data_IF_077822003275
#
_entry.id   IF_077822003275
#
_cell.length_a   1.000
_cell.length_b   1.000
_cell.length_c   1.000
_cell.angle_alpha   90.00
_cell.angle_beta   90.00
_cell.angle_gamma   90.00
#
_symmetry.space_group_name_H-M   'P 1'
#
loop_
_entity.id
_entity.type
_entity.pdbx_description
1 polymer ?
#
# COMPACT_ATOMS: atom_id res chain seq x y z
N UNK A 1 -18.04 -49.38 -18.00
CA UNK A 1 -16.93 -48.72 -19.11
C UNK A 1 -17.52 -46.84 -19.27
N UNK A 2 -17.15 -46.41 -18.55
CA UNK A 2 -16.76 -45.01 -18.58
C UNK A 2 -15.50 -44.27 -19.59
N UNK A 3 -15.89 -43.77 -20.48
CA UNK A 3 -14.56 -43.49 -20.88
C UNK A 3 -13.96 -42.20 -19.88
N UNK A 4 -12.39 -42.87 -19.54
CA UNK A 4 -11.96 -42.01 -18.93
C UNK A 4 -10.92 -40.42 -20.20
N UNK A 5 -11.70 -39.66 -20.44
CA UNK A 5 -11.84 -38.29 -21.09
C UNK A 5 -10.36 -38.07 -20.62
N UNK A 6 -9.27 -38.51 -21.41
CA UNK A 6 -7.90 -38.04 -21.84
C UNK A 6 -7.85 -36.45 -21.94
N UNK A 7 -7.91 -36.00 -20.97
CA UNK A 7 -8.06 -34.34 -20.73
C UNK A 7 -6.21 -34.10 -21.68
N UNK A 8 -6.33 -33.62 -22.54
CA UNK A 8 -5.19 -33.96 -23.66
C UNK A 8 -4.27 -32.66 -23.00
N UNK A 9 -2.84 -32.32 -22.83
CA UNK A 9 -1.76 -32.07 -22.34
C UNK A 9 -1.44 -30.73 -23.18
N UNK A 10 -2.68 -29.80 -23.54
CA UNK A 10 -2.40 -28.94 -24.77
C UNK A 10 -2.34 -28.00 -23.81
N UNK A 11 -0.44 -27.24 -23.33
CA UNK A 11 -0.57 -25.85 -22.83
C UNK A 11 -1.33 -25.11 -23.99
N UNK A 12 -2.25 -23.90 -23.37
CA UNK A 12 -2.84 -23.12 -24.20
C UNK A 12 -2.17 -21.56 -24.14
N UNK A 13 -1.77 -21.29 -25.12
CA UNK A 13 -0.86 -19.89 -24.22
C UNK A 13 -1.55 -18.90 -25.22
N UNK A 14 -1.56 -17.49 -25.50
CA UNK A 14 -1.94 -16.15 -25.83
C UNK A 14 -1.45 -14.64 -25.72
N UNK A 15 -1.55 -14.19 -26.81
CA UNK A 15 -1.02 -12.43 -26.46
C UNK A 15 -2.74 -11.92 -27.11
N UNK A 16 -2.92 -10.94 -25.92
CA UNK A 16 -3.78 -9.78 -25.67
C UNK A 16 -2.90 -8.30 -25.61
N UNK A 17 -3.78 -7.63 -25.34
CA UNK A 17 -3.46 -6.44 -24.92
C UNK A 17 -3.45 -6.32 -23.35
N UNK A 18 -1.81 -5.23 -23.03
CA UNK A 18 -1.35 -5.52 -22.18
C UNK A 18 -2.34 -4.27 -20.72
N UNK A 19 -2.05 -4.25 -19.78
CA UNK A 19 -2.41 -4.26 -18.60
C UNK A 19 -3.13 -2.20 -18.84
N UNK A 20 -2.04 -1.62 -19.24
CA UNK A 20 -1.55 -0.43 -19.54
C UNK A 20 -1.72 -0.44 -21.00
N UNK A 21 -1.84 0.94 -21.53
CA UNK A 21 -1.47 1.55 -23.09
C UNK A 21 0.25 1.43 -23.15
N UNK A 22 0.33 0.81 -24.29
CA UNK A 22 1.71 0.57 -24.88
C UNK A 22 2.30 -0.89 -24.48
N UNK A 23 1.39 -1.34 -23.54
CA UNK A 23 1.76 -3.21 -23.08
C UNK A 23 1.27 -4.20 -24.16
N UNK A 24 1.54 -5.29 -24.26
CA UNK A 24 1.45 -6.54 -24.46
C UNK A 24 0.92 -7.42 -23.66
N UNK A 25 -0.10 -7.80 -23.58
CA UNK A 25 -0.39 -8.92 -22.13
C UNK A 25 -0.09 -10.27 -23.11
N UNK A 26 0.72 -11.67 -22.49
CA UNK A 26 0.68 -12.75 -22.24
C UNK A 26 0.16 -13.62 -21.66
N UNK A 27 -0.37 -14.40 -21.78
CA UNK A 27 -1.23 -15.31 -20.57
C UNK A 27 -0.93 -16.72 -21.12
N UNK A 28 -0.71 -18.20 -20.17
CA UNK A 28 -0.86 -19.35 -20.21
C UNK A 28 -1.86 -20.04 -19.56
N UNK A 29 -2.52 -20.82 -20.19
CA UNK A 29 -3.39 -21.91 -19.15
C UNK A 29 -2.51 -23.29 -19.89
N UNK A 30 -1.51 -23.90 -18.33
CA UNK A 30 -1.12 -24.99 -18.45
C UNK A 30 -0.67 -25.62 -17.35
N UNK A 31 -0.38 -26.95 -17.02
CA UNK A 31 -0.13 -27.04 -15.57
C UNK A 31 1.72 -26.91 -15.99
N UNK A 32 2.34 -26.88 -16.72
CA UNK A 32 3.85 -26.10 -16.58
C UNK A 32 4.20 -24.65 -16.26
N UNK A 33 5.05 -24.63 -15.30
CA UNK A 33 5.24 -23.25 -15.06
C UNK A 33 5.73 -22.44 -16.39
N UNK A 34 5.27 -21.32 -16.73
CA UNK A 34 6.07 -20.61 -17.98
C UNK A 34 7.73 -19.75 -17.28
N UNK A 35 8.59 -19.94 -18.12
CA UNK A 35 9.98 -19.93 -17.53
C UNK A 35 10.33 -18.51 -18.46
N UNK A 36 9.83 -18.71 -20.28
CA UNK A 36 10.39 -17.62 -20.99
C UNK A 36 9.60 -17.41 -21.90
N UNK A 37 9.40 -15.87 -22.20
CA UNK A 37 8.82 -16.11 -23.44
C UNK A 37 9.79 -15.00 -24.71
N UNK A 38 10.28 -15.31 -25.69
CA UNK A 38 10.67 -14.58 -26.59
C UNK A 38 9.81 -13.93 -27.86
N UNK A 39 9.81 -13.13 -27.65
CA UNK A 39 9.30 -12.13 -28.81
C UNK A 39 10.29 -12.21 -30.14
N UNK A 40 9.73 -12.57 -31.46
CA UNK A 40 10.69 -12.07 -32.81
C UNK A 40 9.53 -11.60 -33.41
N UNK A 41 10.40 -10.61 -34.33
CA UNK A 41 9.99 -10.05 -35.25
C UNK A 41 10.64 -10.73 -37.07
N UNK A 42 9.58 -11.01 -37.85
CA UNK A 42 10.25 -11.05 -39.28
C UNK A 42 9.32 -10.57 -40.10
N UNK A 43 10.43 -9.37 -41.58
CA UNK A 43 9.73 -8.86 -41.81
C UNK A 43 10.79 -8.20 -42.11
N UNK A 44 10.31 -7.30 -43.26
CA UNK A 44 11.43 -6.20 -43.99
C UNK A 44 12.17 -4.70 -43.57
N UNK A 45 13.08 -4.93 -42.64
CA UNK A 45 13.67 -3.94 -42.15
C UNK A 45 14.10 -2.94 -43.29
N UNK A 46 14.40 -1.85 -43.09
CA UNK A 46 14.63 -0.90 -44.17
C UNK A 46 16.71 -0.99 -44.22
N UNK A 47 16.84 -1.64 -42.93
CA UNK A 47 18.48 -2.27 -42.94
C UNK A 47 19.10 -3.56 -42.50
N UNK A 48 18.14 -4.48 -42.81
CA UNK A 48 17.99 -6.04 -42.66
C UNK A 48 18.31 -6.32 -41.37
N UNK A 49 18.41 -6.02 -40.64
CA UNK A 49 18.56 -6.98 -38.91
C UNK A 49 17.19 -7.80 -38.71
N UNK A 50 17.44 -8.97 -37.85
CA UNK A 50 17.01 -9.64 -37.20
C UNK A 50 16.40 -8.88 -35.67
N UNK A 51 15.21 -8.74 -35.36
CA UNK A 51 14.99 -8.41 -33.82
C UNK A 51 14.19 -9.54 -33.48
N UNK A 52 14.90 -9.49 -31.27
CA UNK A 52 14.37 -10.21 -30.68
C UNK A 52 13.93 -9.94 -29.48
N UNK A 53 13.43 -9.84 -28.61
CA UNK A 53 13.56 -9.51 -27.08
C UNK A 53 13.05 -10.72 -26.35
N UNK A 54 13.54 -10.82 -25.56
CA UNK A 54 13.16 -12.18 -24.47
C UNK A 54 12.66 -11.57 -23.19
N UNK A 55 11.66 -12.02 -22.55
CA UNK A 55 11.40 -12.27 -20.92
C UNK A 55 11.30 -13.51 -20.49
N UNK A 56 12.32 -13.26 -19.63
CA UNK A 56 12.51 -14.24 -18.32
C UNK A 56 11.28 -14.14 -17.29
N UNK A 57 10.64 -14.96 -16.21
CA UNK A 57 9.53 -15.05 -15.56
C UNK A 57 10.57 -15.65 -14.30
N UNK A 58 11.24 -15.16 -13.44
CA UNK A 58 12.37 -15.36 -12.67
C UNK A 58 11.33 -14.60 -11.32
N UNK A 59 11.22 -14.82 -10.28
CA UNK A 59 10.80 -16.44 -9.94
C UNK A 59 9.45 -16.74 -10.33
N UNK A 60 9.47 -18.02 -10.44
CA UNK A 60 8.92 -18.66 -11.71
C UNK A 60 7.16 -18.72 -11.07
N UNK A 61 5.98 -18.59 -11.49
CA UNK A 61 4.88 -18.44 -11.13
C UNK A 61 4.16 -19.35 -11.53
N UNK A 62 3.15 -20.55 -11.21
CA UNK A 62 2.45 -20.89 -11.17
C UNK A 62 1.15 -20.64 -12.41
N UNK A 63 0.82 -21.40 -13.21
CA UNK A 63 0.08 -21.29 -13.85
C UNK A 63 -1.75 -21.49 -13.82
N UNK A 64 -2.44 -21.38 -13.84
CA UNK A 64 -2.66 -19.98 -15.00
C UNK A 64 -2.30 -18.90 -14.77
N UNK A 65 -1.95 -17.76 -15.59
CA UNK A 65 -1.60 -16.66 -15.27
C UNK A 65 -1.76 -15.72 -16.85
N UNK A 66 -1.82 -14.68 -16.28
CA UNK A 66 -1.43 -13.61 -17.03
C UNK A 66 -0.60 -12.85 -16.81
N UNK A 67 0.60 -11.66 -17.37
CA UNK A 67 1.25 -10.97 -17.78
C UNK A 67 1.48 -9.57 -18.51
N UNK A 68 1.82 -8.87 -17.91
CA UNK A 68 2.38 -7.70 -18.90
C UNK A 68 3.29 -7.17 -19.40
N UNK A 69 4.12 -7.43 -20.61
CA UNK A 69 5.21 -7.42 -21.23
C UNK A 69 5.66 -5.41 -21.70
N UNK A 70 6.41 -5.28 -21.17
CA UNK A 70 7.06 -4.32 -21.74
C UNK A 70 7.70 -3.94 -22.70
N UNK A 71 6.66 -3.24 -23.55
CA UNK A 71 7.70 -3.53 -25.13
C UNK A 71 9.06 -2.62 -25.48
N UNK A 72 9.78 -3.25 -25.96
CA UNK A 72 11.92 -2.56 -26.29
C UNK A 72 11.47 -1.46 -26.94
N UNK A 73 12.05 -0.11 -26.76
CA UNK A 73 11.70 0.30 -27.76
C UNK A 73 11.83 0.27 -29.31
N UNK A 74 12.75 -0.90 -29.49
CA UNK A 74 13.13 -1.08 -31.35
C UNK A 74 12.18 -1.33 -31.73
N UNK A 75 11.02 -2.06 -31.18
CA UNK A 75 9.54 -2.56 -31.47
C UNK A 75 8.78 -1.82 -31.36
N UNK A 76 8.81 -0.31 -30.37
CA UNK A 76 7.94 0.77 -30.83
C UNK A 76 8.38 1.40 -32.02
N UNK A 77 9.04 1.58 -32.24
CA UNK A 77 9.73 2.55 -33.40
C UNK A 77 9.32 1.89 -34.46
N UNK A 78 9.35 0.05 -34.60
CA UNK A 78 8.49 -0.64 -35.45
C UNK A 78 6.94 -0.59 -35.98
N UNK A 79 6.43 0.11 -34.42
CA UNK A 79 4.77 -0.05 -34.81
C UNK A 79 4.15 0.94 -34.62
N UNK A 80 5.15 2.43 -34.77
CA UNK A 80 4.81 3.34 -33.88
C UNK A 80 5.40 4.67 -34.39
N UNK A 81 7.33 4.51 -34.87
CA UNK A 81 7.93 5.10 -34.62
C UNK A 81 8.43 5.37 -36.13
N UNK A 82 8.98 6.63 -36.62
CA UNK A 82 9.04 7.01 -37.95
C UNK A 82 10.11 6.23 -39.14
N UNK A 83 10.51 5.03 -38.20
CA UNK A 83 10.77 3.79 -39.32
C UNK A 83 9.70 2.91 -38.93
N UNK A 84 8.47 2.69 -38.69
CA UNK A 84 7.69 1.92 -38.55
C UNK A 84 7.61 1.01 -39.88
N UNK A 85 7.81 -0.88 -39.67
CA UNK A 85 7.40 -1.43 -40.26
C UNK A 85 5.73 -0.97 -41.28
N UNK A 86 6.07 -1.67 -42.63
CA UNK A 86 5.10 -1.76 -43.74
C UNK A 86 3.91 -3.29 -43.33
N UNK A 87 4.47 -4.28 -43.36
CA UNK A 87 4.18 -5.48 -43.48
C UNK A 87 5.05 -6.24 -42.69
N UNK A 88 4.55 -7.51 -41.88
CA UNK A 88 5.57 -8.51 -41.49
C UNK A 88 4.75 -9.67 -39.90
N UNK A 89 5.26 -10.34 -39.41
CA UNK A 89 4.94 -10.76 -38.22
C UNK A 89 5.66 -11.57 -37.34
N UNK A 90 4.91 -11.04 -35.79
CA UNK A 90 5.36 -11.22 -34.86
C UNK A 90 5.00 -12.69 -34.18
N UNK A 91 5.93 -13.25 -33.02
CA UNK A 91 6.41 -14.93 -33.11
C UNK A 91 6.58 -14.97 -31.39
N UNK A 92 5.55 -15.23 -30.45
CA UNK A 92 5.75 -15.20 -29.58
C UNK A 92 5.98 -16.81 -28.85
N UNK A 93 7.62 -17.47 -28.59
CA UNK A 93 7.64 -18.68 -27.91
C UNK A 93 7.79 -18.41 -26.87
N UNK A 94 6.58 -19.44 -26.37
CA UNK A 94 6.68 -20.00 -24.75
C UNK A 94 7.44 -21.04 -24.49
N UNK A 95 8.69 -21.12 -23.50
CA UNK A 95 9.02 -21.86 -22.97
C UNK A 95 8.93 -22.37 -21.97
N UNK A 96 8.29 -23.45 -21.20
CA UNK A 96 7.94 -24.34 -19.89
C UNK A 96 8.73 -24.75 -19.14
N UNK A 97 8.58 -24.78 -18.06
CA UNK A 97 9.47 -26.03 -16.85
C UNK A 97 9.89 -26.90 -17.36
N UNK A 98 8.91 -28.06 -18.14
CA UNK A 98 9.14 -29.29 -18.38
C UNK A 98 9.77 -29.39 -19.87
N UNK A 99 10.51 -28.23 -20.44
CA UNK A 99 11.03 -27.94 -21.77
C UNK A 99 9.97 -27.95 -22.64
N UNK A 100 9.08 -28.17 -22.73
CA UNK A 100 7.76 -27.92 -23.55
C UNK A 100 8.11 -26.28 -24.01
N UNK A 101 7.51 -26.25 -25.38
CA UNK A 101 7.28 -24.95 -26.05
C UNK A 101 5.98 -24.68 -26.71
N UNK A 102 5.70 -24.05 -27.23
CA UNK A 102 4.42 -22.74 -27.34
C UNK A 102 4.61 -22.04 -28.55
N UNK A 103 3.93 -21.77 -29.72
CA UNK A 103 4.28 -20.39 -30.50
C UNK A 103 2.68 -19.76 -30.72
N UNK A 104 2.84 -18.30 -30.56
CA UNK A 104 1.47 -17.79 -31.00
C UNK A 104 2.55 -16.92 -32.07
N UNK A 105 1.71 -17.01 -33.56
CA UNK A 105 2.04 -15.72 -34.68
C UNK A 105 0.95 -14.60 -34.96
N UNK A 106 1.34 -13.50 -34.82
CA UNK A 106 0.35 -12.69 -35.14
C UNK A 106 1.05 -11.81 -36.45
N UNK A 107 0.12 -10.91 -36.61
CA UNK A 107 0.45 -9.58 -37.89
C UNK A 107 0.80 -8.80 -36.99
N UNK A 108 1.53 -7.82 -37.86
CA UNK A 108 2.20 -6.38 -37.94
C UNK A 108 1.09 -6.00 -36.79
N UNK A 109 -0.22 -5.72 -38.14
CA UNK A 109 -1.53 -5.38 -37.59
C UNK A 109 -2.31 -5.38 -36.32
N UNK A 110 -1.87 -7.04 -36.25
CA UNK A 110 -2.64 -7.41 -34.78
C UNK A 110 -1.68 -7.00 -33.50
N UNK A 111 -0.45 -7.07 -33.53
CA UNK A 111 0.22 -6.38 -32.50
C UNK A 111 -0.03 -4.89 -32.13
N UNK A 112 -0.08 -4.42 -33.35
CA UNK A 112 -0.35 -3.13 -33.32
C UNK A 112 -1.69 -2.43 -32.62
N UNK A 113 -2.75 -3.17 -32.58
CA UNK A 113 -3.90 -3.06 -31.88
C UNK A 113 -4.09 -3.52 -30.64
N UNK A 114 -3.10 -4.24 -30.41
CA UNK A 114 -3.07 -4.87 -28.84
C UNK A 114 -2.32 -3.62 -28.27
N UNK A 115 -1.16 -2.98 -28.63
CA UNK A 115 -0.24 -2.43 -28.32
C UNK A 115 -1.20 -1.08 -27.86
N UNK A 116 -2.07 -0.47 -28.72
CA UNK A 116 -2.76 0.91 -28.57
C UNK A 116 -4.20 0.18 -27.68
N UNK A 117 -4.08 -0.53 -26.30
CA UNK A 117 -5.60 -0.60 -26.00
C UNK A 117 -6.41 -1.26 -26.59
N UNK A 118 -6.15 -2.00 -27.84
CA UNK A 118 -7.53 -2.55 -28.79
C UNK A 118 -7.33 -4.14 -29.08
N UNK A 119 -8.45 -5.04 -28.51
CA UNK A 119 -7.90 -6.59 -28.76
C UNK A 119 -8.21 -7.22 -27.88
N UNK A 120 -7.98 -8.42 -28.08
CA UNK A 120 -8.91 -9.40 -26.67
C UNK A 120 -8.09 -9.27 -25.26
N UNK A 121 -9.00 -9.32 -24.34
CA UNK A 121 -8.51 -9.52 -22.94
C UNK A 121 -8.02 -10.82 -22.48
N UNK A 122 -7.39 -11.04 -21.68
CA UNK A 122 -6.96 -12.05 -20.91
C UNK A 122 -8.06 -12.96 -20.80
N UNK A 123 -8.35 -13.96 -20.69
CA UNK A 123 -9.12 -14.94 -20.55
C UNK A 123 -9.68 -15.35 -19.27
N UNK A 124 -10.77 -15.24 -19.09
CA UNK A 124 -11.58 -15.25 -17.45
C UNK A 124 -10.97 -16.62 -16.53
N UNK A 125 -10.35 -16.04 -15.41
CA UNK A 125 -9.84 -17.52 -14.44
C UNK A 125 -8.21 -17.78 -14.97
N UNK A 126 -7.76 -16.96 -15.61
CA UNK A 126 -6.42 -16.53 -15.32
C UNK A 126 -5.81 -16.00 -14.39
N UNK A 127 -4.55 -16.23 -13.29
CA UNK A 127 -4.26 -15.10 -12.62
C UNK A 127 -3.87 -14.02 -12.74
N UNK A 128 -4.05 -12.59 -12.70
CA UNK A 128 -3.07 -11.50 -12.88
C UNK A 128 -2.22 -11.42 -12.20
N UNK A 129 -0.80 -11.49 -12.36
CA UNK A 129 0.45 -11.05 -11.82
C UNK A 129 0.17 -9.81 -12.23
N UNK A 130 0.76 -8.32 -10.96
CA UNK A 130 0.62 -6.89 -10.89
C UNK A 130 1.60 -6.71 -11.29
N UNK A 131 2.84 -7.13 -11.71
CA UNK A 131 4.03 -6.96 -11.70
C UNK A 131 4.02 -6.43 -13.69
N UNK A 132 4.68 -5.50 -14.11
CA UNK A 132 5.29 -5.32 -15.44
C UNK A 132 6.24 -6.29 -15.33
N UNK A 133 6.74 -6.94 -16.23
CA UNK A 133 7.45 -8.26 -16.79
C UNK A 133 8.81 -7.22 -17.86
N UNK A 134 9.66 -7.07 -17.69
CA UNK A 134 10.95 -6.50 -18.33
C UNK A 134 11.47 -7.38 -19.43
N UNK A 135 12.02 -7.31 -20.50
CA UNK A 135 13.44 -8.05 -21.24
C UNK A 135 14.50 -8.25 -19.85
N UNK A 136 14.67 -9.50 -20.27
CA UNK A 136 15.70 -10.21 -19.29
C UNK A 136 17.19 -9.72 -20.02
N UNK A 137 17.91 -9.63 -18.62
CA UNK A 137 19.11 -9.43 -19.02
C UNK A 137 20.17 -10.53 -19.80
N UNK A 138 20.77 -9.75 -20.30
CA UNK A 138 21.76 -11.08 -21.90
C UNK A 138 21.84 -12.02 -21.24
N UNK A 139 22.95 -12.05 -20.27
CA UNK A 139 23.09 -13.46 -19.22
C UNK A 139 22.23 -14.42 -19.12
N UNK A 140 20.94 -14.28 -19.33
CA UNK A 140 19.76 -15.12 -18.66
C UNK A 140 18.84 -15.54 -20.53
N UNK A 141 18.95 -14.63 -21.57
CA UNK A 141 18.60 -14.86 -22.71
C UNK A 141 19.35 -16.48 -23.34
N UNK A 142 20.56 -16.65 -22.75
CA UNK A 142 21.12 -17.72 -23.27
C UNK A 142 20.98 -18.76 -22.42
N UNK A 143 20.19 -18.58 -21.53
CA UNK A 143 20.19 -19.89 -20.19
C UNK A 143 18.94 -20.73 -21.11
N UNK A 144 18.94 -22.05 -20.44
CA UNK A 144 17.96 -23.26 -21.25
C UNK A 144 16.94 -22.89 -20.30
N UNK A 145 15.98 -24.23 -19.81
CA UNK A 145 14.64 -24.26 -19.13
C UNK A 145 15.65 -24.71 -18.15
N UNK A 146 16.32 -26.06 -17.37
CA UNK A 146 16.70 -26.44 -16.99
C UNK A 146 17.55 -25.13 -15.67
N UNK A 147 18.50 -24.61 -16.64
CA UNK A 147 19.00 -23.39 -16.13
C UNK A 147 18.41 -22.29 -15.43
N UNK A 148 17.36 -22.04 -16.01
CA UNK A 148 16.25 -20.97 -15.66
C UNK A 148 15.38 -21.63 -14.41
N UNK A 149 15.02 -22.95 -14.12
CA UNK A 149 14.42 -23.45 -13.41
C UNK A 149 15.65 -23.65 -11.90
N UNK A 150 16.44 -23.55 -12.26
CA UNK A 150 17.72 -23.88 -10.81
C UNK A 150 17.91 -22.04 -10.65
N UNK A 151 18.41 -20.97 -11.59
CA UNK A 151 18.19 -19.78 -11.01
C UNK A 151 16.65 -19.40 -10.04
N UNK A 152 15.50 -20.13 -10.67
CA UNK A 152 14.68 -19.49 -9.74
C UNK A 152 14.15 -19.86 -8.45
N UNK A 153 14.75 -21.32 -8.42
CA UNK A 153 14.98 -21.77 -6.51
C UNK A 153 16.03 -21.30 -6.03
N UNK A 154 17.28 -20.74 -6.61
CA UNK A 154 18.30 -19.90 -6.10
C UNK A 154 17.93 -18.66 -5.44
N UNK A 155 16.96 -18.09 -6.37
CA UNK A 155 16.39 -16.86 -6.40
C UNK A 155 15.08 -16.46 -5.23
N UNK A 156 14.43 -17.88 -5.38
CA UNK A 156 13.45 -18.03 -3.96
C UNK A 156 14.00 -18.55 -2.59
N UNK A 157 15.37 -19.19 -2.64
CA UNK A 157 15.87 -19.40 -1.62
C UNK A 157 16.70 -18.30 -0.84
N UNK A 158 17.23 -17.52 -1.72
CA UNK A 158 17.75 -16.15 -1.17
C UNK A 158 16.61 -15.04 -1.03
N UNK A 159 15.53 -14.96 -1.44
CA UNK A 159 14.49 -14.21 -1.05
C UNK A 159 13.95 -14.57 0.57
N UNK A 160 13.89 -15.92 0.66
CA UNK A 160 13.68 -16.38 1.93
C UNK A 160 14.31 -16.25 3.08
N UNK A 161 15.89 -16.28 2.82
CA UNK A 161 17.11 -16.14 3.66
C UNK A 161 17.13 -14.52 3.86
N UNK A 162 16.86 -13.56 3.24
CA UNK A 162 16.60 -12.33 3.63
C UNK A 162 15.55 -11.77 4.43
N UNK A 163 14.16 -12.49 4.00
CA UNK A 163 13.19 -12.05 5.01
C UNK A 163 13.49 -12.63 6.20
N UNK A 164 13.89 -14.10 6.36
CA UNK A 164 14.83 -14.67 8.01
C UNK A 164 15.42 -13.89 8.83
N UNK A 165 16.91 -13.25 7.73
CA UNK A 165 17.73 -12.32 8.38
C UNK A 165 16.79 -11.08 8.78
N UNK A 166 15.89 -10.45 8.00
CA UNK A 166 15.04 -9.36 8.12
C UNK A 166 14.85 -9.18 9.48
N UNK A 167 13.86 -10.26 9.50
CA UNK A 167 12.89 -10.92 10.79
C UNK A 167 13.83 -11.13 12.01
N UNK A 168 14.88 -11.78 11.88
CA UNK A 168 15.95 -11.52 13.03
C UNK A 168 16.53 -10.61 13.09
N UNK A 169 17.16 -9.66 12.32
CA UNK A 169 17.36 -8.47 12.85
C UNK A 169 16.91 -7.27 13.28
N UNK A 170 15.60 -7.43 12.76
CA UNK A 170 14.17 -6.68 13.63
C UNK A 170 13.86 -7.35 15.20
N UNK A 171 13.80 -8.80 15.62
CA UNK A 171 13.74 -9.16 16.98
C UNK A 171 15.18 -8.51 17.64
N UNK A 172 16.19 -8.93 17.28
CA UNK A 172 17.52 -8.00 17.97
C UNK A 172 17.11 -6.35 18.14
N UNK A 173 16.64 -5.41 16.86
CA UNK A 173 16.58 -4.43 16.98
C UNK A 173 15.40 -4.26 18.51
N UNK A 174 14.40 -4.58 18.17
CA UNK A 174 13.34 -4.30 19.49
C UNK A 174 13.97 -4.83 20.89
N UNK A 175 14.63 -5.86 20.76
CA UNK A 175 15.48 -6.45 22.05
C UNK A 175 16.31 -5.36 22.24
N UNK A 176 17.47 -4.90 21.91
CA UNK A 176 17.72 -3.71 22.02
C UNK A 176 17.51 -2.12 22.92
N UNK A 177 16.49 -2.45 22.09
CA UNK A 177 15.40 -1.17 22.42
C UNK A 177 14.63 -1.53 23.79
N UNK A 178 13.93 -2.55 24.04
CA UNK A 178 13.38 -2.61 24.93
C UNK A 178 14.36 -2.76 26.67
N UNK A 179 15.91 -3.07 25.89
CA UNK A 179 16.22 -3.23 27.35
C UNK A 179 17.18 -1.88 27.08
N UNK A 180 17.27 -0.74 26.33
CA UNK A 180 17.67 0.47 27.01
C UNK A 180 16.18 1.46 27.47
N UNK A 181 15.18 1.04 27.13
CA UNK A 181 14.33 1.52 27.85
C UNK A 181 13.91 0.88 29.08
N UNK A 182 14.31 0.06 29.80
CA UNK A 182 14.42 -0.50 30.82
C UNK A 182 15.57 0.22 31.36
N UNK A 183 16.36 0.25 31.06
CA UNK A 183 17.82 1.24 31.60
C UNK A 183 17.65 2.63 31.56
N UNK A 184 16.74 3.31 30.65
CA UNK A 184 16.58 4.86 31.21
C UNK A 184 15.03 4.73 32.01
N UNK A 185 14.31 4.10 32.02
CA UNK A 185 13.15 4.12 33.10
C UNK A 185 13.98 3.83 34.61
N UNK A 186 14.90 2.67 34.59
CA UNK A 186 15.65 2.24 36.03
C UNK A 186 16.55 3.73 36.39
N UNK A 187 16.92 4.34 35.75
CA UNK A 187 18.10 5.63 35.97
C UNK A 187 16.86 6.82 36.03
N UNK A 188 15.93 6.76 35.53
CA UNK A 188 14.52 7.94 35.86
C UNK A 188 13.78 7.66 37.24
N UNK A 189 14.42 6.84 37.16
CA UNK A 189 13.36 6.02 38.88
C UNK A 189 14.46 6.56 39.97
N UNK A 190 15.75 5.99 39.64
CA UNK A 190 16.66 6.66 40.73
C UNK A 190 17.25 7.97 40.35
N UNK A 191 16.89 9.07 39.05
CA UNK A 191 16.76 10.19 40.11
C UNK A 191 15.56 10.93 40.45
N UNK A 192 14.07 10.33 40.51
CA UNK A 192 13.11 10.49 41.30
C UNK A 192 13.50 10.29 42.68
N UNK A 193 14.07 9.50 43.14
CA UNK A 193 14.28 8.94 44.50
C UNK A 193 15.39 10.20 45.37
N UNK A 194 15.92 10.70 44.56
CA UNK A 194 16.84 11.48 45.03
C UNK A 194 16.85 12.94 44.75
N UNK A 195 15.72 13.81 44.24
CA UNK A 195 15.32 14.61 43.82
C UNK A 195 14.19 15.30 44.77
N UNK A 196 14.63 15.62 45.66
CA UNK A 196 13.24 16.44 46.59
C UNK A 196 12.71 17.43 45.09
N UNK A 197 11.03 17.49 45.59
CA UNK A 197 10.39 18.39 44.85
C UNK A 197 10.82 19.66 44.23
N UNK A 198 10.85 20.08 43.48
CA UNK A 198 11.25 21.34 42.66
C UNK A 198 9.46 22.35 42.66
N UNK A 199 9.16 23.35 43.23
CA UNK A 199 7.90 24.60 43.01
C UNK A 199 7.59 24.76 41.90
N UNK A 200 6.00 25.06 41.80
CA UNK A 200 5.68 25.36 40.38
C UNK A 200 6.69 26.54 39.26
N UNK A 201 6.16 27.01 38.35
CA UNK A 201 5.94 28.04 37.51
C UNK A 201 6.01 27.51 35.63
N UNK A 202 4.77 27.90 35.09
CA UNK A 202 4.38 29.31 34.88
C UNK A 202 3.21 29.32 34.10
N UNK A 203 2.05 30.03 33.75
CA UNK A 203 0.64 29.70 33.11
C UNK A 203 0.55 29.73 32.06
N UNK A 204 -0.03 28.42 31.28
CA UNK A 204 -0.37 28.34 29.89
C UNK A 204 -1.88 29.26 29.27
N UNK A 205 -2.54 29.92 30.56
CA UNK A 205 -3.49 30.65 30.51
C UNK A 205 -3.91 31.49 29.61
N UNK A 206 -2.61 32.14 29.03
CA UNK A 206 -2.82 33.10 27.64
C UNK A 206 -2.26 32.74 26.41
N UNK A 207 -2.53 31.55 25.74
CA UNK A 207 -2.25 31.49 24.42
C UNK A 207 -3.62 31.59 23.64
N UNK A 208 -4.70 30.68 24.38
CA UNK A 208 -6.16 30.75 23.54
C UNK A 208 -6.86 32.00 23.43
N UNK A 209 -5.91 33.40 24.23
CA UNK A 209 -6.92 34.00 23.52
C UNK A 209 -6.66 34.77 22.56
N UNK A 210 -7.53 33.97 21.95
CA UNK A 210 -7.46 34.74 20.15
C UNK A 210 -7.38 33.55 19.01
N UNK A 211 -7.52 32.11 19.69
CA UNK A 211 -7.28 31.15 18.39
C UNK A 211 -8.89 31.14 17.74
N UNK A 212 -8.48 31.69 16.38
CA UNK A 212 -9.72 31.80 15.62
C UNK A 212 -9.66 30.83 14.60
N UNK A 213 -11.43 30.39 14.96
CA UNK A 213 -11.52 29.19 13.96
C UNK A 213 -11.38 29.12 12.36
N UNK A 214 -11.55 30.36 12.44
CA UNK A 214 -11.94 31.12 10.35
C UNK A 214 -12.88 30.81 10.12
N UNK A 215 -13.99 30.46 10.85
CA UNK A 215 -15.37 29.64 10.68
C UNK A 215 -15.46 28.76 10.39
N UNK A 216 -14.21 28.10 10.53
CA UNK A 216 -14.70 26.15 10.25
C UNK A 216 -15.29 25.56 11.33
N UNK A 217 -16.11 24.96 10.76
CA UNK A 217 -17.06 24.07 11.99
C UNK A 217 -16.40 22.75 12.90
N UNK A 218 -15.29 22.35 11.55
CA UNK A 218 -14.66 21.20 12.09
C UNK A 218 -13.25 21.15 12.60
N UNK A 219 -12.60 21.28 13.30
CA UNK A 219 -11.63 21.21 14.06
C UNK A 219 -11.05 19.50 13.75
N UNK A 220 -9.68 19.24 12.40
CA UNK A 220 -8.93 18.31 12.42
C UNK A 220 -7.86 18.38 13.29
N UNK A 221 -7.56 17.70 14.81
CA UNK A 221 -6.70 17.71 15.44
C UNK A 221 -5.19 16.51 15.28
N UNK A 222 -4.23 16.76 15.50
CA UNK A 222 -3.58 15.53 14.99
C UNK A 222 -2.20 15.80 16.31
N UNK A 223 -1.28 14.69 16.48
CA UNK A 223 -0.30 14.60 16.85
C UNK A 223 0.29 13.38 15.74
N UNK A 224 1.98 14.21 15.52
CA UNK A 224 2.65 13.30 14.50
C UNK A 224 4.42 13.49 14.59
N UNK A 225 4.65 12.33 15.03
CA UNK A 225 6.51 12.19 15.02
C UNK A 225 7.43 12.40 13.58
N UNK A 226 6.60 11.77 12.53
CA UNK A 226 6.82 11.66 11.06
C UNK A 226 6.58 12.59 9.99
N UNK A 227 5.27 13.59 10.54
CA UNK A 227 4.87 14.26 9.65
C UNK A 227 3.61 13.28 8.59
N UNK A 228 3.72 12.23 8.44
CA UNK A 228 2.34 11.12 7.93
C UNK A 228 0.80 12.28 8.58
N UNK A 229 0.67 11.39 9.65
CA UNK A 229 -0.35 12.24 10.11
C UNK A 229 -1.09 13.16 9.99
N UNK A 230 -0.19 14.44 9.76
CA UNK A 230 -0.25 15.74 9.16
C UNK A 230 -0.56 16.05 7.88
N UNK A 231 -0.06 15.34 6.87
CA UNK A 231 -0.16 14.68 5.96
C UNK A 231 -1.64 14.52 5.71
N UNK A 232 -2.33 13.23 6.16
CA UNK A 232 -3.65 12.90 6.25
C UNK A 232 -4.65 13.83 6.64
N UNK A 233 -4.57 14.42 7.55
CA UNK A 233 -4.92 16.02 8.62
C UNK A 233 -4.88 16.84 7.16
N UNK A 234 -4.55 16.99 6.57
CA UNK A 234 -4.41 18.20 5.47
C UNK A 234 -5.22 17.62 4.41
N UNK A 235 -5.24 15.94 4.04
CA UNK A 235 -6.26 15.80 3.00
C UNK A 235 -7.21 15.58 3.24
N UNK A 236 -7.55 15.28 4.35
CA UNK A 236 -8.95 15.05 4.89
C UNK A 236 -9.55 16.69 5.22
N UNK A 237 -8.78 17.79 5.01
CA UNK A 237 -9.03 19.27 5.34
C UNK A 237 -9.42 19.33 3.50
N UNK A 238 -8.45 18.94 2.60
CA UNK A 238 -8.76 19.40 1.49
C UNK A 238 -10.23 18.62 0.49
N UNK A 239 -10.42 17.54 1.47
CA UNK A 239 -11.59 16.80 0.94
C UNK A 239 -12.74 17.23 1.29
N UNK A 240 -12.62 17.51 2.94
CA UNK A 240 -13.94 18.28 3.72
C UNK A 240 -14.31 19.73 3.58
N UNK A 241 -13.31 20.59 2.85
CA UNK A 241 -13.55 21.75 2.28
C UNK A 241 -12.76 23.10 3.46
N UNK A 242 -11.69 23.45 2.54
CA UNK A 242 -10.69 24.29 3.67
C UNK A 242 -11.28 25.27 4.72
N UNK A 243 -13.12 25.78 4.16
CA UNK A 243 -13.60 26.81 4.69
C UNK A 243 -14.57 26.13 6.00
N UNK A 244 -14.20 24.87 5.94
CA UNK A 244 -15.16 23.99 6.63
C UNK A 244 -14.66 23.26 7.68
N UNK A 245 -13.27 22.88 7.21
CA UNK A 245 -12.49 21.98 8.27
C UNK A 245 -11.20 23.18 8.47
N UNK A 246 -10.40 23.31 9.85
CA UNK A 246 -9.51 23.74 9.99
C UNK A 246 -8.25 22.57 10.70
N UNK A 247 -7.12 22.27 10.22
CA UNK A 247 -6.35 21.55 11.03
C UNK A 247 -5.54 22.35 12.13
N UNK A 248 -4.90 21.64 13.31
CA UNK A 248 -4.99 21.66 14.17
C UNK A 248 -3.62 20.69 14.75
N UNK A 249 -2.24 21.10 15.12
CA UNK A 249 -1.64 20.64 15.73
C UNK A 249 -1.62 20.24 17.31
N UNK A 250 -1.74 19.43 18.09
CA UNK A 250 -2.11 19.42 19.59
C UNK A 250 -0.99 20.01 20.46
N UNK A 251 -0.32 19.87 20.07
CA UNK A 251 1.62 20.63 20.52
C UNK A 251 0.92 22.46 20.60
N UNK A 252 0.55 22.89 19.92
CA UNK A 252 0.36 24.05 19.27
C UNK A 252 -1.05 24.82 20.47
N UNK A 253 -2.18 23.78 20.63
CA UNK A 253 -2.98 24.73 21.67
C UNK A 253 -3.35 23.84 22.44
N UNK A 254 -4.00 24.56 23.49
CA UNK A 254 -4.89 23.84 24.58
C UNK A 254 -6.04 22.86 24.92
N UNK A 255 -6.78 22.16 25.55
CA UNK A 255 -8.13 21.70 25.57
C UNK A 255 -8.87 22.20 25.24
N UNK A 256 -9.09 23.46 25.66
CA UNK A 256 -10.62 24.64 25.48
C UNK A 256 -9.97 24.64 23.81
N UNK A 257 -9.27 24.83 23.36
CA UNK A 257 -9.62 25.00 21.64
C UNK A 257 -10.37 23.78 21.02
N UNK A 258 -10.61 22.63 21.74
CA UNK A 258 -11.57 21.45 20.77
C UNK A 258 -12.86 22.07 21.34
N UNK A 259 -13.43 23.11 21.95
CA UNK A 259 -14.87 23.17 22.49
C UNK A 259 -15.29 24.38 21.62
N UNK A 260 -14.23 24.93 20.31
CA UNK A 260 -14.38 25.92 20.05
C UNK A 260 -15.02 25.87 18.57
N UNK A 261 -15.08 24.52 18.00
CA UNK A 261 -15.60 23.59 16.92
C UNK A 261 -16.64 22.90 17.04
N UNK A 262 -17.78 22.79 16.09
CA UNK A 262 -18.92 22.16 16.29
C UNK A 262 -18.85 20.39 16.45
N UNK A 263 -17.83 19.76 15.39
CA UNK A 263 -17.32 18.91 15.21
C UNK A 263 -16.04 18.39 15.55
N UNK A 264 -15.25 17.29 16.05
CA UNK A 264 -13.87 17.22 15.79
C UNK A 264 -13.60 16.07 15.16
N UNK A 265 -12.31 15.79 14.46
CA UNK A 265 -11.76 14.58 13.69
C UNK A 265 -10.06 14.78 14.14
N UNK A 266 -10.05 13.65 15.14
CA UNK A 266 -8.74 13.39 15.84
C UNK A 266 -7.84 12.64 15.17
N UNK A 267 -6.73 12.78 14.74
CA UNK A 267 -5.43 12.43 13.90
C UNK A 267 -4.29 11.39 14.64
N UNK A 268 -3.99 10.37 14.93
CA UNK A 268 -3.60 9.59 15.79
C UNK A 268 -2.18 8.57 15.04
N UNK A 269 -1.23 8.24 14.93
CA UNK A 269 0.01 7.44 14.53
C UNK A 269 0.15 6.33 16.00
N UNK A 270 -0.42 5.30 15.83
CA UNK A 270 0.59 4.38 16.45
C UNK A 270 2.19 4.33 16.51
N UNK A 271 2.22 4.16 17.77
CA UNK A 271 3.68 4.02 17.49
C UNK A 271 4.41 2.85 19.06
N UNK A 272 5.75 2.44 18.75
CA UNK A 272 5.87 1.05 19.52
C UNK A 272 5.78 0.12 19.18
N UNK A 273 5.04 -0.09 20.36
CA UNK A 273 4.04 -1.54 20.12
C UNK A 273 2.56 -1.48 20.90
N UNK A 274 1.62 -0.46 20.38
CA UNK A 274 0.54 -0.33 20.69
C UNK A 274 0.27 0.95 21.14
N UNK A 275 1.52 1.51 21.48
CA UNK A 275 1.50 2.98 22.29
C UNK A 275 1.35 4.33 21.83
N UNK A 276 0.27 5.21 22.50
CA UNK A 276 -0.03 6.69 22.35
C UNK A 276 1.44 7.37 21.89
N UNK A 277 1.36 8.30 20.57
CA UNK A 277 2.20 9.01 20.20
C UNK A 277 2.61 10.33 21.55
N UNK A 278 3.59 10.25 21.81
CA UNK A 278 3.98 11.09 22.96
C UNK A 278 2.89 12.87 22.98
N UNK A 279 3.11 13.72 21.87
CA UNK A 279 2.03 14.49 22.17
C UNK A 279 0.58 14.63 22.14
N UNK A 280 0.07 13.18 21.49
CA UNK A 280 -1.40 13.14 22.02
C UNK A 280 -1.13 12.41 23.44
N UNK A 281 0.29 11.64 23.96
CA UNK A 281 -0.22 11.35 25.51
C UNK A 281 -0.35 12.26 26.59
N UNK A 282 0.48 13.43 26.41
CA UNK A 282 1.03 15.08 27.00
C UNK A 282 -0.54 15.87 26.95
N UNK A 283 -1.26 15.34 25.63
CA UNK A 283 -2.39 16.54 25.93
C UNK A 283 -3.39 15.29 26.26
N UNK A 284 -3.95 14.42 26.32
CA UNK A 284 -4.62 13.25 27.05
C UNK A 284 -4.56 13.66 28.49
N UNK A 285 -3.35 13.86 28.89
CA UNK A 285 -2.99 14.80 30.79
C UNK A 285 -3.71 15.73 30.80
N UNK A 286 -4.18 16.58 29.99
CA UNK A 286 -4.45 17.93 30.35
C UNK A 286 -5.97 18.23 29.77
N UNK A 287 -6.92 17.10 29.31
CA UNK A 287 -7.90 17.14 29.07
C UNK A 287 -9.26 17.04 30.31
N UNK A 288 -8.73 17.03 31.20
CA UNK A 288 -9.88 17.09 32.48
C UNK A 288 -10.64 18.36 32.58
N UNK A 289 -11.44 18.00 32.58
CA UNK A 289 -12.71 19.23 32.61
C UNK A 289 -13.37 19.75 31.17
N UNK A 290 -12.93 19.16 30.27
CA UNK A 290 -12.99 19.47 28.55
C UNK A 290 -14.77 19.07 28.45
N UNK A 291 -15.52 20.11 27.66
CA UNK A 291 -16.88 19.49 27.62
C UNK A 291 -17.16 19.33 26.51
N UNK A 292 -17.59 18.32 26.10
CA UNK A 292 -17.35 17.81 24.17
C UNK A 292 -18.70 17.14 24.15
N UNK A 293 -19.75 17.59 25.36
CA UNK A 293 -21.35 17.09 25.18
C UNK A 293 -22.24 17.53 23.94
N UNK A 294 -22.13 16.89 23.12
CA UNK A 294 -23.30 17.49 21.53
C UNK A 294 -22.46 17.88 20.61
N UNK A 295 -21.39 17.49 21.00
CA UNK A 295 -20.08 17.52 19.47
C UNK A 295 -20.05 15.91 19.12
N UNK A 296 -20.23 15.94 18.05
CA UNK A 296 -19.43 14.28 17.26
C UNK A 296 -17.82 14.35 17.06
N UNK A 297 -17.15 13.31 17.35
CA UNK A 297 -16.19 13.25 17.06
C UNK A 297 -15.24 12.16 16.58
N UNK A 298 -14.57 12.33 15.37
CA UNK A 298 -14.06 10.58 14.53
C UNK A 298 -12.81 10.33 14.55
N UNK A 299 -12.49 9.52 14.94
CA UNK A 299 -10.70 9.09 14.90
C UNK A 299 -10.61 8.77 13.38
N UNK A 300 -9.01 9.19 13.32
CA UNK A 300 -8.40 8.41 12.35
C UNK A 300 -6.73 7.87 12.87
N UNK A 301 -6.82 7.15 12.33
CA UNK A 301 -5.08 5.82 12.89
C UNK A 301 -4.43 6.28 11.75
N UNK A 302 -3.38 5.94 11.90
CA UNK A 302 -1.87 5.43 10.98
C UNK A 302 -1.22 4.62 11.90
N UNK A 303 -0.94 3.42 10.92
CA UNK A 303 0.14 2.06 11.31
C UNK A 303 0.28 1.43 10.36
N UNK A 304 1.06 0.35 10.81
CA UNK A 304 1.93 -0.07 9.55
C UNK A 304 1.41 -2.22 10.02
N UNK A 305 0.56 -1.82 8.96
CA UNK A 305 -0.23 -3.96 9.02
C UNK A 305 0.82 -4.87 9.12
N UNK A 306 1.59 -4.67 8.42
CA UNK A 306 2.70 -5.61 8.20
C UNK A 306 3.46 -5.75 9.19
N UNK A 307 4.17 -4.76 9.77
CA UNK A 307 5.51 -4.63 10.59
C UNK A 307 4.76 -4.37 12.33
N UNK A 308 3.68 -4.24 12.42
CA UNK A 308 2.91 -4.28 13.57
C UNK A 308 1.78 -4.84 13.72
N UNK A 309 1.87 -5.97 12.89
CA UNK A 309 0.41 -7.15 12.95
C UNK A 309 -0.80 -7.17 14.10
N UNK A 310 -0.26 -7.62 15.17
CA UNK A 310 -0.51 -7.79 16.46
C UNK A 310 -1.09 -6.43 17.14
N UNK A 311 -0.42 -5.00 17.09
CA UNK A 311 -0.82 -3.94 17.68
C UNK A 311 -1.30 -2.97 16.56
N UNK A 312 -2.00 -3.66 15.45
CA UNK A 312 -2.13 -2.47 14.56
C UNK A 312 -3.25 -1.33 14.60
N UNK A 313 -2.64 -0.23 14.82
CA UNK A 313 -3.66 1.44 14.99
C UNK A 313 -4.08 1.23 16.65
N UNK A 314 -3.57 0.42 17.52
CA UNK A 314 -4.00 0.12 18.35
C UNK A 314 -4.13 1.90 19.91
N UNK A 315 -3.40 2.85 19.01
CA UNK A 315 -3.43 4.36 19.70
C UNK A 315 -4.89 4.77 19.90
N UNK A 316 -5.60 4.25 18.54
CA UNK A 316 -6.93 5.29 18.69
C UNK A 316 -7.97 4.34 19.44
N UNK A 317 -7.85 3.38 19.40
CA UNK A 317 -8.83 2.97 20.75
C UNK A 317 -8.88 3.58 22.06
N UNK A 318 -7.89 4.23 22.97
CA UNK A 318 -7.29 4.82 23.87
C UNK A 318 -7.64 6.50 23.25
N UNK A 319 -7.64 6.78 22.24
CA UNK A 319 -8.09 7.90 21.92
C UNK A 319 -9.93 8.19 21.72
N UNK A 320 -10.43 7.39 21.53
CA UNK A 320 -11.58 6.89 21.39
C UNK A 320 -12.41 6.58 23.00
N UNK A 321 -11.57 5.82 23.32
CA UNK A 321 -12.02 6.13 25.16
C UNK A 321 -12.18 7.44 25.68
N UNK A 322 -10.62 7.68 25.65
CA UNK A 322 -10.24 9.32 26.34
C UNK A 322 -11.55 10.24 26.32
N UNK A 323 -11.73 10.28 24.81
CA UNK A 323 -13.20 11.54 24.32
C UNK A 323 -14.09 11.55 25.04
N UNK A 324 -14.88 10.27 25.30
CA UNK A 324 -16.20 9.58 25.55
C UNK A 324 -16.25 10.27 26.92
N UNK A 325 -15.91 9.98 28.04
CA UNK A 325 -16.15 10.63 29.16
C UNK A 325 -16.51 12.14 29.35
N UNK A 326 -15.71 12.44 28.11
CA UNK A 326 -16.06 14.32 28.19
C UNK A 326 -17.05 14.59 27.41
N UNK A 327 -18.31 13.67 26.69
CA UNK A 327 -19.34 13.92 26.47
C UNK A 327 -19.59 13.73 24.59
N UNK A 328 -18.34 13.63 24.19
CA UNK A 328 -18.27 13.18 22.95
C UNK A 328 -19.35 12.32 22.41
N UNK A 329 -19.72 12.57 21.32
CA UNK A 329 -20.45 11.25 20.14
C UNK A 329 -19.51 10.87 19.03
N UNK A 330 -19.15 9.77 19.80
CA UNK A 330 -18.02 8.90 18.48
C UNK A 330 -18.36 8.54 17.22
N UNK A 331 -18.28 8.86 16.10
CA UNK A 331 -18.59 8.70 15.04
C UNK A 331 -17.46 8.59 14.16
N UNK A 332 -18.03 8.08 12.56
CA UNK A 332 -17.16 7.05 11.50
C UNK A 332 -16.19 6.07 11.96
N UNK A 333 -16.95 5.02 11.75
CA UNK A 333 -16.65 3.98 12.08
C UNK A 333 -15.94 3.22 10.60
N UNK A 334 -15.30 2.63 10.25
CA UNK A 334 -14.71 2.00 8.96
C UNK A 334 -14.45 0.78 8.69
N UNK A 335 -15.15 -0.07 7.55
CA UNK A 335 -14.61 -1.33 7.26
C UNK A 335 -13.13 -1.78 7.86
N UNK A 336 -12.97 -3.03 8.44
CA UNK A 336 -11.93 -3.78 8.03
C UNK A 336 -11.13 -4.40 7.18
N UNK A 337 -12.35 -4.62 5.87
CA UNK A 337 -11.88 -5.22 5.18
C UNK A 337 -10.96 -4.42 3.93
N UNK A 338 -10.27 -5.46 3.14
CA UNK A 338 -9.31 -4.53 2.55
C UNK A 338 -7.52 -4.59 3.59
N UNK A 339 -7.74 -4.45 4.77
CA UNK A 339 -6.45 -4.59 5.64
C UNK A 339 -5.61 -6.03 5.95
N UNK A 340 -4.67 -5.91 6.39
CA UNK A 340 -3.50 -7.22 6.44
C UNK A 340 -3.39 -6.68 7.84
N UNK A 341 -3.60 -7.38 8.82
CA UNK A 341 -3.43 -7.10 10.34
C UNK A 341 -3.88 -8.45 10.83
N UNK A 342 -3.05 -8.89 12.08
CA UNK A 342 -3.41 -10.19 13.37
C UNK A 342 -4.63 -9.59 14.24
N UNK A 343 -4.01 -8.18 15.46
CA UNK A 343 -5.28 -8.08 16.14
C UNK A 343 -4.95 -6.52 16.12
N UNK A 344 -5.84 -5.83 16.27
CA UNK A 344 -5.78 -4.40 16.56
C UNK A 344 -7.29 -4.27 18.02
N UNK A 345 -6.99 -3.78 19.25
CA UNK A 345 -8.05 -2.87 19.85
C UNK A 345 -8.31 -1.94 19.36
N UNK A 346 -8.34 -1.37 18.28
CA UNK A 346 -9.60 0.02 17.50
C UNK A 346 -10.72 -0.98 16.61
N UNK A 347 -11.14 -1.77 16.96
CA UNK A 347 -11.84 -2.95 16.45
C UNK A 347 -13.09 -3.21 17.72
N UNK A 348 -13.97 -2.07 17.09
CA UNK A 348 -16.00 -2.78 17.38
C UNK A 348 -16.64 -3.31 16.15
N UNK A 349 -17.41 -3.98 16.99
CA UNK A 349 -18.91 -4.61 16.24
C UNK A 349 -18.33 -5.23 14.78
N UNK A 350 -16.52 -5.31 14.38
CA UNK A 350 -16.31 -5.87 13.41
C UNK A 350 -15.62 -4.27 12.17
N UNK A 351 -15.73 -3.68 12.90
CA UNK A 351 -15.22 -2.13 12.25
C UNK A 351 -14.27 -1.37 12.82
N UNK A 352 -13.33 -1.29 12.30
CA UNK A 352 -12.23 -0.08 12.65
C UNK A 352 -13.32 1.27 13.92
N UNK A 353 -12.63 1.70 14.75
CA UNK A 353 -12.89 2.81 15.38
C UNK A 353 -13.37 3.72 14.56
N UNK A 354 -13.08 4.02 13.25
CA UNK A 354 -12.61 5.30 12.38
C UNK A 354 -11.70 4.72 11.31
N UNK A 355 -11.20 5.78 10.56
CA UNK A 355 -10.30 6.00 9.15
C UNK A 355 -9.18 5.11 9.46
N UNK A 356 -8.26 4.11 8.82
CA UNK A 356 -7.19 3.78 9.06
C UNK A 356 -6.38 3.91 7.40
N UNK A 357 -5.35 4.71 8.40
CA UNK A 357 -3.99 4.79 6.88
C UNK A 357 -2.94 3.74 7.11
N UNK A 358 -2.87 3.28 6.50
CA UNK A 358 -1.01 2.40 5.80
C UNK A 358 -0.55 3.01 5.40
N UNK A 359 0.43 3.83 5.46
CA UNK A 359 1.46 4.36 4.71
C UNK A 359 2.42 3.50 3.95
N UNK A 360 3.10 2.54 4.92
CA UNK A 360 4.27 1.96 4.98
C UNK A 360 3.50 0.56 3.68
N UNK A 361 2.45 0.42 3.66
CA UNK A 361 1.69 -1.15 2.81
C UNK A 361 0.67 -0.47 1.95
N UNK A 362 -0.24 0.53 1.87
CA UNK A 362 -1.19 0.76 1.22
C UNK A 362 -1.81 1.78 0.81
N UNK A 363 -0.31 2.47 0.86
CA UNK A 363 -0.22 4.08 0.50
C UNK A 363 -1.20 4.41 -0.56
N UNK A 364 -1.05 3.67 -1.63
CA UNK A 364 -1.82 3.53 -3.24
C UNK A 364 -3.03 3.58 -2.78
N UNK A 365 -3.85 3.44 -1.84
CA UNK A 365 -5.23 3.87 -1.17
C UNK A 365 -5.48 4.60 -0.58
N UNK A 366 -4.72 5.09 0.04
CA UNK A 366 -4.79 6.60 0.86
C UNK A 366 -5.87 7.45 0.81
N UNK A 367 -5.68 7.63 -0.95
CA UNK A 367 -6.39 8.99 -1.31
C UNK A 367 -8.05 8.67 -1.44
N UNK A 368 -8.26 6.99 -1.96
CA UNK A 368 -9.59 7.03 -2.19
C UNK A 368 -10.20 6.55 -0.82
N UNK A 369 -9.39 6.24 0.27
CA UNK A 369 -10.53 6.01 1.59
C UNK A 369 -10.67 7.71 2.53
N UNK A 370 -9.39 8.51 2.34
CA UNK A 370 -9.57 9.51 2.69
C UNK A 370 -11.25 10.56 2.62
N UNK A 371 -11.03 10.07 0.75
CA UNK A 371 -12.06 10.63 0.32
C UNK A 371 -13.84 10.32 0.52
N UNK A 372 -13.61 9.17 0.52
CA UNK A 372 -14.54 8.36 1.05
C UNK A 372 -15.04 8.26 1.84
N UNK A 373 -14.16 8.47 3.14
CA UNK A 373 -14.53 8.47 4.45
C UNK A 373 -14.70 10.35 4.95
N UNK A 374 -14.15 11.35 3.85
CA UNK A 374 -14.76 12.45 4.46
C UNK A 374 -15.77 12.99 3.92
N UNK A 375 -16.27 12.11 2.63
CA UNK A 375 -17.69 11.91 2.30
C UNK A 375 -18.81 11.59 3.31
N UNK A 376 -18.45 10.07 3.99
CA UNK A 376 -19.11 9.59 4.88
C UNK A 376 -19.56 10.86 6.28
N UNK A 377 -18.00 11.28 7.07
CA UNK A 377 -18.45 12.37 7.88
C UNK A 377 -18.57 13.52 7.44
N UNK A 378 -19.40 14.24 6.53
CA UNK A 378 -20.21 14.92 5.92
C UNK A 378 -21.63 14.35 6.30
N UNK A 379 -21.89 13.68 6.02
CA UNK A 379 -23.15 13.30 6.65
C UNK A 379 -23.08 13.08 7.84
N UNK A 380 -22.16 12.41 8.64
CA UNK A 380 -22.13 12.10 10.28
C UNK A 380 -22.30 13.45 11.10
N UNK A 381 -21.77 14.63 10.55
CA UNK A 381 -21.17 15.18 11.20
C UNK A 381 -21.96 17.09 10.75
N UNK A 382 -23.40 16.43 10.11
CA UNK A 382 -24.03 17.59 9.01
C UNK A 382 -23.10 18.71 8.88
N UNK A 383 -22.06 18.51 7.83
CA UNK A 383 -21.27 19.36 7.36
C UNK A 383 -21.37 19.82 6.01
#
# INVERSE_FOLDING_TARGET
MRSLFSRSKTSHVGVTRGKNLAELGVWARTTQSLLRVEMRYEGTWQNGDGLSAVYCFLPIHQAPFWQSLEIPYEFVELLVGSQRAGSGSFYFNFLFSDASTAQVGLSLAEVYKRYRGRGPKAPSGVAHLEKLCKPAPAEWVSLDATALVRKSEELVEAIRQAEEARKKAEEERVRAEKEALQKAQAAAAAKRTGAAAPKASAPVAAADQGFDTGGAKVGIFYGSTTGNTAGVAEALRAELGESVAKVVNVTEVTPSVFEKFDNLVLGVPTWHIGEMQEDWADMLTRLEGTNLKGKKCAVFGLGDGVGYPETYVDAMQELWEAFKPLGAELVGLWPTEGYVFEKSKAIQDGKFLGLVIDIENQNDQTDARVKQWASDLRTAMSV
#
